data_IF_245520396802
#
_entry.id   IF_245520396802
#
_cell.length_a   1.000
_cell.length_b   1.000
_cell.length_c   1.000
_cell.angle_alpha   90.00
_cell.angle_beta   90.00
_cell.angle_gamma   90.00
#
_symmetry.space_group_name_H-M   'P 1'
#
loop_
_entity.id
_entity.type
_entity.pdbx_description
1 polymer ?
#
# COMPACT_ATOMS: atom_id res chain seq x y z
N UNK A 1 -35.61 -8.49 -11.81
CA UNK A 1 -34.08 -9.13 -11.34
C UNK A 1 -33.48 -8.94 -12.00
N UNK A 2 -32.21 -8.27 -11.16
CA UNK A 2 -30.80 -7.22 -11.89
C UNK A 2 -29.82 -9.29 -12.70
N UNK A 3 -29.37 -9.02 -13.51
CA UNK A 3 -29.01 -9.97 -14.17
C UNK A 3 -28.08 -9.42 -14.12
N UNK A 4 -27.08 -10.16 -13.04
CA UNK A 4 -25.70 -9.57 -12.93
C UNK A 4 -24.72 -10.51 -13.53
N UNK A 5 -25.27 -12.31 -14.24
CA UNK A 5 -24.18 -12.87 -14.95
C UNK A 5 -23.37 -12.70 -16.10
N UNK A 6 -23.75 -11.86 -16.52
CA UNK A 6 -22.57 -11.30 -17.78
C UNK A 6 -21.61 -9.86 -16.80
N UNK A 7 -21.73 -9.42 -16.32
CA UNK A 7 -21.33 -8.15 -15.51
C UNK A 7 -19.71 -8.50 -14.96
N UNK A 8 -19.25 -9.43 -15.06
CA UNK A 8 -17.90 -9.74 -14.17
C UNK A 8 -17.21 -10.06 -15.52
N UNK A 9 -16.80 -9.54 -16.28
CA UNK A 9 -15.61 -9.84 -16.91
C UNK A 9 -14.18 -10.00 -16.04
N UNK A 10 -13.81 -10.56 -15.00
CA UNK A 10 -12.62 -10.85 -14.43
C UNK A 10 -11.43 -10.58 -15.46
N UNK A 11 -11.07 -9.01 -15.26
CA UNK A 11 -9.55 -9.26 -16.03
C UNK A 11 -8.40 -9.89 -15.27
N UNK A 12 -8.46 -11.03 -15.69
CA UNK A 12 -7.51 -12.18 -15.29
C UNK A 12 -6.32 -11.31 -15.06
N UNK A 13 -5.85 -10.43 -14.78
CA UNK A 13 -4.70 -9.79 -14.57
C UNK A 13 -3.62 -11.08 -13.69
N UNK A 14 -3.06 -11.49 -14.31
CA UNK A 14 -2.04 -12.68 -13.64
C UNK A 14 -0.95 -12.27 -12.83
N UNK A 15 -1.37 -11.80 -12.05
CA UNK A 15 -0.48 -11.40 -10.52
C UNK A 15 -1.26 -12.04 -9.56
N UNK A 16 -1.43 -13.14 -9.56
CA UNK A 16 -1.47 -14.05 -8.59
C UNK A 16 -0.19 -13.36 -7.69
N UNK A 17 -0.79 -12.75 -6.41
CA UNK A 17 0.10 -12.34 -5.30
C UNK A 17 0.72 -13.77 -4.97
N UNK A 18 2.12 -13.80 -5.91
CA UNK A 18 3.32 -13.94 -4.83
C UNK A 18 3.27 -13.71 -3.42
N UNK A 19 3.64 -14.71 -2.67
CA UNK A 19 2.80 -14.59 -0.91
C UNK A 19 4.01 -13.33 -0.14
N UNK A 20 3.82 -12.21 -0.73
CA UNK A 20 5.05 -11.19 -0.57
C UNK A 20 4.73 -9.84 -0.40
N UNK A 21 3.37 -9.42 -0.97
CA UNK A 21 3.04 -8.00 -1.43
C UNK A 21 1.58 -8.16 -1.66
N UNK A 22 0.56 -7.12 -0.72
CA UNK A 22 -0.60 -6.39 -0.80
C UNK A 22 -0.95 -5.82 -1.97
N UNK A 23 -1.42 -5.78 -2.99
CA UNK A 23 -1.70 -5.47 -4.47
C UNK A 23 -2.06 -3.87 -4.20
N UNK A 24 -1.35 -3.15 -4.95
CA UNK A 24 -1.62 -1.85 -5.05
C UNK A 24 -1.83 -1.05 -6.64
N UNK A 25 -2.61 -0.53 -6.93
CA UNK A 25 -3.13 0.38 -8.37
C UNK A 25 -4.23 0.61 -8.50
N UNK A 26 -4.63 0.93 -9.80
CA UNK A 26 -6.33 0.52 -10.29
C UNK A 26 -6.42 -0.63 -10.81
N UNK A 27 -7.52 -0.92 -10.22
CA UNK A 27 -8.35 -1.99 -11.19
C UNK A 27 -9.62 -1.43 -11.80
N UNK A 28 -10.31 -2.05 -12.67
CA UNK A 28 -11.73 -1.60 -12.80
C UNK A 28 -12.22 -2.52 -13.67
N UNK A 29 -13.73 -2.35 -13.69
CA UNK A 29 -14.76 -3.44 -14.90
C UNK A 29 -15.88 -2.36 -15.32
N UNK A 30 -16.35 -3.06 -16.25
CA UNK A 30 -17.52 -2.36 -17.29
C UNK A 30 -19.11 -3.20 -16.62
N UNK A 31 -20.06 -2.21 -16.54
CA UNK A 31 -21.30 -2.24 -16.47
C UNK A 31 -22.00 -2.04 -17.34
N UNK A 32 -23.59 -2.84 -17.36
CA UNK A 32 -24.68 -2.22 -18.08
C UNK A 32 -25.71 -2.64 -17.10
N UNK A 33 -27.17 -1.59 -17.03
CA UNK A 33 -27.97 -2.01 -16.32
C UNK A 33 -29.04 -2.10 -16.85
N UNK A 34 -30.20 -3.21 -17.24
CA UNK A 34 -31.37 -3.51 -17.76
C UNK A 34 -32.88 -3.85 -16.31
N UNK A 35 -33.43 -2.84 -17.29
CA UNK A 35 -35.01 -2.82 -16.10
C UNK A 35 -36.40 -4.22 -17.08
N UNK A 36 -35.71 -4.68 -17.95
CA UNK A 36 -36.66 -5.94 -18.38
C UNK A 36 -36.86 -5.89 -20.00
N UNK A 37 -36.57 -4.40 -20.55
CA UNK A 37 -36.89 -3.62 -22.02
C UNK A 37 -35.59 -3.30 -22.45
N UNK A 38 -34.81 -2.36 -21.85
CA UNK A 38 -33.51 -1.89 -22.06
C UNK A 38 -32.20 -1.90 -21.44
N UNK A 39 -31.12 -2.09 -22.67
CA UNK A 39 -29.94 -1.51 -21.51
C UNK A 39 -28.97 -0.63 -21.22
N UNK A 40 -28.79 0.10 -20.22
CA UNK A 40 -27.95 1.16 -20.64
C UNK A 40 -26.79 1.18 -21.40
N UNK A 41 -26.73 2.38 -21.03
CA UNK A 41 -24.87 2.56 -22.01
C UNK A 41 -24.19 1.86 -20.67
N UNK A 42 -22.65 1.61 -21.56
CA UNK A 42 -21.92 1.28 -20.70
C UNK A 42 -21.33 1.74 -19.77
N UNK A 43 -21.17 1.55 -18.32
CA UNK A 43 -20.59 2.42 -17.57
C UNK A 43 -19.00 1.58 -16.74
N UNK A 44 -18.35 2.02 -16.27
CA UNK A 44 -17.12 1.74 -16.10
C UNK A 44 -16.97 2.25 -14.71
N UNK A 45 -16.65 1.37 -13.60
CA UNK A 45 -15.96 1.60 -12.17
C UNK A 45 -14.60 1.74 -12.47
N UNK A 46 -14.04 2.03 -11.74
CA UNK A 46 -11.85 2.30 -11.57
C UNK A 46 -11.94 2.15 -9.57
N UNK A 47 -11.36 0.88 -9.09
CA UNK A 47 -10.65 0.87 -8.36
C UNK A 47 -9.26 1.18 -7.80
N UNK A 48 -8.85 2.37 -6.60
CA UNK A 48 -8.12 2.83 -6.51
C UNK A 48 -7.47 2.14 -5.30
N UNK A 49 -6.00 1.19 -5.36
CA UNK A 49 -6.02 0.67 -4.26
C UNK A 49 -4.42 1.28 -3.66
N UNK A 50 -4.34 2.33 -3.14
CA UNK A 50 -3.11 2.87 -2.39
C UNK A 50 -2.35 1.37 -1.70
N UNK A 51 -1.09 2.15 -2.01
CA UNK A 51 -0.04 1.67 -1.39
C UNK A 51 -0.08 1.81 0.13
N UNK A 52 0.40 0.84 1.05
CA UNK A 52 0.19 0.92 2.86
C UNK A 52 1.57 1.00 2.87
N UNK A 53 1.96 2.18 3.54
CA UNK A 53 3.54 2.57 3.95
C UNK A 53 3.80 2.11 5.75
N UNK A 54 4.36 1.54 5.83
CA UNK A 54 4.15 1.04 7.76
C UNK A 54 5.49 2.35 7.96
N UNK A 55 4.62 3.16 8.78
CA UNK A 55 5.73 4.08 9.55
C UNK A 55 6.79 3.18 10.51
N UNK A 56 7.87 3.54 10.28
CA UNK A 56 9.08 2.55 10.93
C UNK A 56 9.79 1.42 9.86
N UNK A 57 9.04 1.32 8.58
CA UNK A 57 9.83 0.34 7.85
C UNK A 57 10.70 1.64 6.96
N UNK A 58 11.98 1.24 7.45
CA UNK A 58 12.82 1.88 7.11
C UNK A 58 13.45 1.40 5.81
N UNK A 59 13.51 0.13 5.51
CA UNK A 59 14.50 -0.23 4.48
C UNK A 59 13.31 -0.78 3.12
N UNK A 60 12.27 -0.57 3.45
CA UNK A 60 11.07 -0.49 1.96
C UNK A 60 10.89 -2.24 2.31
N UNK A 61 11.03 -2.72 3.45
CA UNK A 61 10.73 -4.36 3.10
C UNK A 61 9.78 -4.64 3.27
N UNK A 62 8.36 -4.10 3.70
CA UNK A 62 7.17 -3.97 3.93
C UNK A 62 7.24 -4.23 5.32
N UNK A 63 7.91 -4.83 6.27
CA UNK A 63 7.69 -5.16 7.59
C UNK A 63 8.45 -4.37 8.22
N UNK A 64 8.21 -4.22 9.72
CA UNK A 64 8.70 -3.17 10.76
C UNK A 64 9.62 -4.45 11.81
N UNK A 65 10.92 -4.80 11.49
CA UNK A 65 11.36 -5.75 12.47
C UNK A 65 12.72 -4.92 12.88
N UNK A 66 13.98 -5.82 13.47
CA UNK A 66 14.72 -5.20 14.10
C UNK A 66 15.86 -4.71 12.84
N UNK A 67 16.18 -5.30 11.42
CA UNK A 67 16.77 -4.14 10.39
C UNK A 67 16.46 -3.18 10.43
N UNK A 68 14.90 -2.30 10.38
CA UNK A 68 14.49 -0.87 10.75
C UNK A 68 15.45 -0.49 11.37
N UNK A 69 15.40 -0.92 12.63
CA UNK A 69 15.92 -0.16 14.00
C UNK A 69 17.32 -0.11 14.11
N UNK A 70 17.82 -1.24 13.56
CA UNK A 70 19.91 -0.98 13.07
C UNK A 70 19.69 -0.15 11.91
N UNK A 71 19.00 0.27 11.08
CA UNK A 71 19.12 1.53 9.78
C UNK A 71 19.24 2.82 10.50
N UNK A 72 18.03 2.78 11.31
CA UNK A 72 18.15 4.53 12.61
C UNK A 72 19.72 3.89 13.13
N UNK A 73 19.38 3.16 13.92
CA UNK A 73 20.89 3.28 14.65
C UNK A 73 22.30 3.90 14.15
N UNK A 74 22.47 3.07 12.80
CA UNK A 74 23.68 3.08 12.15
C UNK A 74 23.60 4.20 11.95
N UNK A 75 22.59 5.51 11.80
CA UNK A 75 22.81 7.05 10.81
C UNK A 75 22.28 7.57 12.48
N UNK A 76 22.31 7.44 13.67
CA UNK A 76 21.96 8.14 14.89
C UNK A 76 23.20 9.42 15.22
N UNK A 77 22.52 10.55 15.33
CA UNK A 77 23.52 11.37 15.55
C UNK A 77 23.65 12.13 14.14
N UNK A 78 23.09 12.04 13.09
CA UNK A 78 23.44 12.55 11.58
C UNK A 78 22.25 13.37 11.66
N UNK A 79 22.41 14.93 11.18
CA UNK A 79 21.64 15.83 11.07
C UNK A 79 21.51 16.15 9.41
N UNK A 80 20.62 17.23 9.11
CA UNK A 80 20.47 17.54 7.36
C UNK A 80 19.02 16.65 6.53
N UNK A 81 18.66 17.09 5.14
CA UNK A 81 17.50 16.69 4.50
C UNK A 81 17.64 15.26 4.48
N UNK A 82 16.76 14.92 4.22
CA UNK A 82 16.49 13.51 3.68
C UNK A 82 17.31 12.35 3.84
N UNK A 83 17.72 12.40 5.70
CA UNK A 83 18.25 11.27 6.18
C UNK A 83 18.01 10.12 6.13
N UNK A 84 18.57 8.76 5.59
CA UNK A 84 18.02 7.26 5.68
C UNK A 84 17.81 7.09 7.46
N UNK A 85 16.52 6.84 8.03
CA UNK A 85 16.31 6.96 9.45
C UNK A 85 16.28 8.40 10.59
N UNK A 86 15.90 9.35 9.95
CA UNK A 86 14.88 10.38 10.12
C UNK A 86 13.55 9.80 9.70
N UNK A 87 12.90 9.46 10.71
CA UNK A 87 11.36 8.71 10.73
C UNK A 87 10.62 9.60 10.87
N UNK A 88 10.64 10.97 11.78
CA UNK A 88 10.23 11.50 12.44
C UNK A 88 9.92 12.86 11.23
N UNK A 89 10.69 13.11 10.20
CA UNK A 89 11.10 14.16 9.40
C UNK A 89 11.73 15.79 9.86
N UNK A 90 12.10 15.24 11.27
CA UNK A 90 12.71 16.59 11.86
C UNK A 90 14.15 16.88 11.76
N UNK A 91 14.78 16.45 10.63
CA UNK A 91 16.02 16.42 9.98
C UNK A 91 17.39 15.91 10.84
N UNK A 92 17.20 15.62 12.02
CA UNK A 92 18.23 14.83 13.08
C UNK A 92 17.51 13.11 13.65
N UNK A 93 18.51 12.28 13.06
CA UNK A 93 18.23 10.89 13.83
C UNK A 93 18.40 11.02 14.92
N UNK A 94 17.77 10.84 15.79
CA UNK A 94 17.94 10.53 17.66
C UNK A 94 16.76 9.70 17.78
N UNK A 95 16.75 9.79 19.25
CA UNK A 95 16.01 8.79 20.12
C UNK A 95 14.82 8.46 19.76
N UNK A 96 14.09 9.63 19.19
CA UNK A 96 12.83 9.64 18.74
C UNK A 96 12.19 8.81 17.72
N UNK A 97 13.13 9.08 16.36
CA UNK A 97 13.14 8.00 15.06
C UNK A 97 13.13 6.72 15.74
N UNK A 98 13.86 5.93 16.83
CA UNK A 98 14.34 4.56 17.21
C UNK A 98 12.88 4.37 18.32
N UNK A 99 12.41 5.32 18.73
CA UNK A 99 11.26 4.97 19.48
C UNK A 99 9.83 5.02 18.35
N UNK A 100 10.29 6.07 17.48
CA UNK A 100 8.82 5.55 16.24
C UNK A 100 8.98 4.26 15.49
N UNK A 101 10.04 3.68 15.21
CA UNK A 101 10.52 2.28 14.37
C UNK A 101 9.60 0.90 15.72
N UNK A 102 10.36 1.06 17.06
CA UNK A 102 10.32 0.18 17.78
C UNK A 102 8.82 0.25 18.47
N UNK A 103 8.22 1.22 18.18
CA UNK A 103 6.55 1.32 18.59
C UNK A 103 5.97 0.98 17.68
N UNK A 104 6.04 -0.04 16.44
CA UNK A 104 5.49 0.04 15.64
C UNK A 104 6.07 -1.42 14.73
N UNK A 105 6.43 -2.37 15.44
CA UNK A 105 6.93 -3.67 14.77
C UNK A 105 5.78 -4.54 14.74
N UNK A 106 5.59 -5.37 13.80
CA UNK A 106 4.93 -6.55 12.92
C UNK A 106 5.21 -7.67 14.00
N UNK A 107 3.41 -7.55 14.41
CA UNK A 107 3.73 -9.23 15.25
C UNK A 107 3.51 -10.65 14.02
#
# INVERSE_FOLDING_TARGET
MLDLSNAFTKNRDKRQQSLVGLFHGEDSFTYKVNDGELDSLEGKITIQVKEVILAGDVNGDKTVNIFDLVMVASNFGKDGDDMVGDVNGDKTVNIFDLVMVASNPEN
#
